data_IF_015768326960
#
_entry.id   IF_015768326960
#
_cell.length_a   1.000
_cell.length_b   1.000
_cell.length_c   1.000
_cell.angle_alpha   90.00
_cell.angle_beta   90.00
_cell.angle_gamma   90.00
#
_symmetry.space_group_name_H-M   'P 1'
#
loop_
_entity.id
_entity.type
_entity.pdbx_description
1 polymer ?
#
# COMPACT_ATOMS: atom_id res chain seq x y z
N UNK A 1 -32.91 26.11 3.12
CA UNK A 1 -31.13 26.19 2.54
C UNK A 1 -31.05 24.85 0.92
N UNK A 2 -30.93 25.84 -0.08
CA UNK A 2 -31.18 24.99 -1.42
C UNK A 2 -29.90 24.46 -1.82
N UNK A 3 -29.58 23.24 -2.46
CA UNK A 3 -28.62 23.14 -2.81
C UNK A 3 -28.64 22.64 -4.04
N UNK A 4 -27.36 23.75 -5.08
CA UNK A 4 -27.39 23.61 -6.51
C UNK A 4 -26.05 22.18 -6.90
N UNK A 5 -26.57 21.29 -7.76
CA UNK A 5 -25.18 20.20 -8.27
C UNK A 5 -24.28 21.12 -8.95
N UNK A 6 -23.08 21.14 -8.73
CA UNK A 6 -22.07 21.80 -9.41
C UNK A 6 -21.18 20.53 -10.66
N UNK A 7 -20.68 20.74 -11.94
CA UNK A 7 -20.51 19.83 -12.11
C UNK A 7 -18.70 20.10 -12.85
N UNK A 8 -17.76 19.44 -11.99
CA UNK A 8 -16.34 19.80 -12.33
C UNK A 8 -15.38 18.54 -13.32
N UNK A 9 -16.62 18.36 -14.32
CA UNK A 9 -15.88 17.14 -15.15
C UNK A 9 -14.92 17.49 -15.67
N UNK A 10 -14.83 18.78 -16.30
CA UNK A 10 -13.59 19.80 -16.99
C UNK A 10 -12.86 20.29 -16.65
N UNK A 11 -12.67 20.48 -15.10
CA UNK A 11 -11.23 21.10 -14.43
C UNK A 11 -10.48 19.84 -14.31
N UNK A 12 -9.74 20.29 -14.45
CA UNK A 12 -8.31 19.88 -14.44
C UNK A 12 -7.13 19.57 -13.35
N UNK A 13 -7.24 21.34 -12.62
CA UNK A 13 -6.24 21.86 -11.60
C UNK A 13 -6.66 23.02 -10.98
N UNK A 14 -6.48 23.14 -9.73
CA UNK A 14 -7.00 24.89 -9.16
C UNK A 14 -5.32 24.30 -8.25
N UNK A 15 -4.88 26.18 -8.04
CA UNK A 15 -4.16 26.43 -7.71
C UNK A 15 -4.71 27.82 -6.41
N UNK A 16 -4.04 28.16 -5.79
CA UNK A 16 -4.18 29.60 -5.10
C UNK A 16 -2.71 30.29 -5.14
N UNK A 17 -2.53 31.53 -5.90
CA UNK A 17 -1.83 32.70 -5.91
C UNK A 17 -2.29 33.72 -5.81
N UNK A 18 -1.39 34.80 -5.05
CA UNK A 18 -1.79 36.65 -5.09
C UNK A 18 -3.56 36.62 -4.82
N UNK A 19 -4.23 35.89 -4.07
CA UNK A 19 -5.42 36.28 -4.18
C UNK A 19 -6.46 35.66 -5.13
N UNK A 20 -5.67 35.10 -6.23
CA UNK A 20 -6.93 34.33 -6.91
C UNK A 20 -6.88 32.96 -6.99
N UNK A 21 -7.69 32.17 -7.18
CA UNK A 21 -8.02 30.94 -7.25
C UNK A 21 -7.47 30.81 -8.89
N UNK A 22 -6.55 29.94 -9.32
CA UNK A 22 -5.83 29.84 -11.13
C UNK A 22 -6.59 28.36 -11.26
N UNK A 23 -7.73 28.15 -12.19
CA UNK A 23 -8.21 26.76 -12.62
C UNK A 23 -7.49 26.56 -14.00
N UNK A 24 -7.48 25.26 -14.28
CA UNK A 24 -6.94 24.62 -15.32
C UNK A 24 -8.13 24.51 -16.05
N UNK A 25 -8.59 24.49 -17.17
CA UNK A 25 -10.33 23.47 -18.03
C UNK A 25 -9.44 23.04 -18.72
N UNK A 26 -10.25 21.57 -19.22
CA UNK A 26 -9.80 20.90 -20.26
C UNK A 26 -11.31 21.32 -21.63
N UNK A 27 -11.26 22.30 -22.70
CA UNK A 27 -11.67 22.56 -23.93
C UNK A 27 -11.80 21.45 -24.62
N UNK A 28 -11.34 20.24 -24.70
CA UNK A 28 -11.04 18.80 -25.83
C UNK A 28 -9.67 19.62 -26.90
N UNK A 29 -9.80 20.09 -27.07
CA UNK A 29 -8.66 20.37 -28.10
C UNK A 29 -7.54 21.28 -27.91
N UNK A 30 -8.21 22.28 -26.81
CA UNK A 30 -7.11 22.80 -26.01
C UNK A 30 -7.64 22.98 -24.15
N UNK A 31 -6.14 23.23 -23.82
CA UNK A 31 -6.44 23.78 -21.92
C UNK A 31 -6.88 25.64 -21.86
N UNK A 32 -7.69 25.83 -21.21
CA UNK A 32 -7.99 26.91 -21.13
C UNK A 32 -7.62 27.59 -19.87
N UNK A 33 -6.74 28.28 -19.45
CA UNK A 33 -6.52 28.78 -17.65
C UNK A 33 -7.38 29.88 -17.39
N UNK A 34 -7.96 29.93 -15.81
CA UNK A 34 -8.52 30.92 -15.71
C UNK A 34 -8.40 31.46 -13.88
N UNK A 35 -8.21 32.83 -13.92
CA UNK A 35 -7.84 33.53 -12.70
C UNK A 35 -9.52 33.92 -11.99
N UNK A 36 -9.94 33.44 -10.68
CA UNK A 36 -10.78 34.32 -10.28
C UNK A 36 -10.83 34.82 -8.59
N UNK A 37 -11.01 35.79 -8.51
CA UNK A 37 -10.40 36.52 -7.28
C UNK A 37 -10.73 35.64 -6.16
N UNK A 38 -10.53 35.12 -5.05
CA UNK A 38 -10.90 34.46 -4.18
C UNK A 38 -9.95 34.40 -2.80
N UNK A 39 -10.06 34.74 -1.54
CA UNK A 39 -9.24 34.24 -0.39
C UNK A 39 -8.70 32.81 -0.20
N UNK A 40 -7.35 32.76 -0.34
CA UNK A 40 -6.88 31.59 0.35
C UNK A 40 -7.89 30.39 0.99
N UNK A 41 -8.89 30.80 1.94
CA UNK A 41 -9.62 29.75 2.53
C UNK A 41 -10.44 28.73 1.47
N UNK A 42 -10.76 29.31 0.67
CA UNK A 42 -11.88 29.05 -0.82
C UNK A 42 -10.75 27.90 -1.59
N UNK A 43 -9.18 27.81 -1.39
CA UNK A 43 -8.64 26.57 -1.33
C UNK A 43 -8.27 25.75 -0.78
N UNK A 44 -8.06 25.89 0.07
CA UNK A 44 -8.14 25.12 1.53
C UNK A 44 -9.55 24.68 1.81
N UNK A 45 -10.47 25.04 1.47
CA UNK A 45 -12.18 23.94 2.07
C UNK A 45 -11.89 23.10 0.73
N UNK A 46 -11.15 23.58 -0.26
CA UNK A 46 -11.27 22.55 -1.57
C UNK A 46 -10.21 21.36 -1.44
N UNK A 47 -8.88 21.84 -1.00
CA UNK A 47 -7.85 20.82 -0.43
C UNK A 47 -8.72 19.76 0.87
N UNK A 48 -9.24 19.94 1.66
CA UNK A 48 -10.08 19.77 2.59
C UNK A 48 -11.29 18.46 2.56
N UNK A 49 -12.22 19.07 0.94
CA UNK A 49 -13.04 18.77 0.44
C UNK A 49 -12.68 17.49 -0.33
N UNK A 50 -11.45 17.53 -1.46
CA UNK A 50 -10.68 16.64 -1.49
C UNK A 50 -10.33 15.51 -1.02
N UNK A 51 -9.50 15.91 0.29
CA UNK A 51 -9.63 14.74 1.11
C UNK A 51 -10.67 14.00 1.49
N UNK A 52 -11.74 14.65 1.49
CA UNK A 52 -12.87 14.22 2.30
C UNK A 52 -13.48 13.23 1.66
N UNK A 53 -13.38 13.60 0.15
CA UNK A 53 -14.16 12.60 -1.33
C UNK A 53 -13.38 11.87 -1.65
N UNK A 54 -12.03 12.05 -2.09
CA UNK A 54 -10.85 11.30 -2.62
C UNK A 54 -11.25 9.90 -1.50
N UNK A 55 -11.48 8.77 -2.21
CA UNK A 55 -11.86 7.70 -1.28
C UNK A 55 -9.78 7.62 -0.88
N UNK A 56 -9.51 7.50 0.60
CA UNK A 56 -8.42 6.87 0.41
C UNK A 56 -7.37 6.29 -0.15
N UNK A 57 -6.99 6.90 -1.14
CA UNK A 57 -6.32 6.59 -2.21
C UNK A 57 -5.78 5.02 -2.27
N UNK A 58 -6.68 4.42 -3.00
CA UNK A 58 -6.97 3.02 -2.31
C UNK A 58 -5.35 2.44 -1.94
N UNK A 59 -5.31 2.63 -0.38
CA UNK A 59 -4.24 2.80 0.03
C UNK A 59 -3.14 1.83 -0.10
N UNK A 60 -1.56 3.15 -0.92
CA UNK A 60 -1.16 2.51 -1.71
C UNK A 60 -0.14 1.33 -0.87
N UNK A 61 -0.49 -0.05 -1.49
CA UNK A 61 -0.13 -1.22 -1.10
C UNK A 61 1.66 -0.68 -1.05
N UNK A 62 2.31 -0.06 -0.61
CA UNK A 62 3.12 -0.73 0.34
C UNK A 62 2.92 -1.88 0.17
N UNK A 63 3.67 -2.40 -0.86
CA UNK A 63 3.67 -3.59 -0.97
C UNK A 63 4.26 -3.55 0.38
N UNK A 64 3.60 -4.14 1.32
CA UNK A 64 4.47 -4.20 2.96
C UNK A 64 5.40 -5.55 3.09
N UNK A 65 6.44 -5.44 2.35
CA UNK A 65 7.34 -6.11 2.32
C UNK A 65 7.87 -6.00 3.62
N UNK A 66 7.45 -6.46 4.53
CA UNK A 66 7.99 -6.82 6.13
C UNK A 66 9.45 -7.29 5.34
N UNK A 67 10.49 -6.60 6.44
CA UNK A 67 11.73 -6.97 6.90
C UNK A 67 12.04 -8.49 6.27
N UNK A 68 12.81 -9.10 5.52
CA UNK A 68 13.14 -10.41 5.22
C UNK A 68 14.34 -10.14 6.13
N UNK A 69 14.75 -11.15 6.96
CA UNK A 69 15.63 -11.90 7.48
C UNK A 69 17.03 -12.73 7.50
N UNK A 70 18.12 -13.11 6.78
CA UNK A 70 18.48 -13.94 6.20
C UNK A 70 18.49 -15.45 7.60
N UNK A 71 18.98 -16.32 7.00
CA UNK A 71 18.41 -17.48 8.16
C UNK A 71 19.88 -18.67 7.19
N UNK A 72 20.56 -19.32 8.34
CA UNK A 72 21.45 -20.29 7.85
C UNK A 72 20.55 -21.51 7.66
N UNK A 73 20.40 -22.17 6.68
CA UNK A 73 19.49 -22.86 6.70
C UNK A 73 19.99 -23.73 4.81
N UNK A 74 20.14 -24.83 4.45
CA UNK A 74 19.64 -25.71 2.98
C UNK A 74 18.69 -25.45 2.60
N UNK A 75 17.30 -25.19 3.40
CA UNK A 75 15.80 -25.00 3.01
C UNK A 75 15.49 -23.71 2.49
N UNK A 76 15.50 -22.54 3.25
CA UNK A 76 15.55 -21.25 2.92
C UNK A 76 16.98 -20.04 3.52
N UNK A 77 16.64 -18.99 2.30
CA UNK A 77 17.81 -18.36 2.67
C UNK A 77 17.21 -17.07 3.25
N UNK A 78 15.61 -16.68 3.56
CA UNK A 78 15.27 -15.75 4.02
C UNK A 78 14.24 -15.88 4.66
N UNK A 79 13.74 -15.18 5.67
CA UNK A 79 12.32 -15.98 6.46
C UNK A 79 11.64 -13.89 6.68
N UNK A 80 10.67 -13.84 7.17
CA UNK A 80 9.93 -12.45 7.21
C UNK A 80 8.84 -12.90 8.16
N UNK A 81 8.26 -11.41 9.32
CA UNK A 81 7.50 -11.97 9.84
C UNK A 81 6.78 -10.59 10.08
N UNK A 82 4.93 -10.33 9.87
CA UNK A 82 4.46 -9.39 10.24
C UNK A 82 3.62 -10.04 11.29
N UNK A 83 3.71 -9.18 12.20
CA UNK A 83 2.85 -9.28 13.76
C UNK A 83 1.31 -8.65 13.39
N UNK A 84 1.15 -7.55 12.96
CA UNK A 84 0.20 -6.60 12.60
C UNK A 84 -0.84 -7.88 11.69
N UNK A 85 -0.31 -8.37 10.70
CA UNK A 85 -1.33 -9.64 9.78
C UNK A 85 -0.64 -10.70 10.04
N UNK A 86 -0.50 -11.45 10.95
CA UNK A 86 0.20 -12.39 11.39
C UNK A 86 0.67 -14.05 10.46
N UNK A 87 1.18 -12.51 9.55
CA UNK A 87 2.02 -13.66 8.06
C UNK A 87 3.50 -14.05 8.19
N UNK A 88 3.52 -14.94 7.85
CA UNK A 88 5.02 -15.52 7.56
C UNK A 88 5.44 -15.61 6.37
N UNK A 89 6.76 -14.60 5.83
CA UNK A 89 7.61 -15.42 4.65
C UNK A 89 8.45 -15.64 4.70
N UNK A 90 8.52 -17.33 3.66
CA UNK A 90 9.94 -17.79 3.36
C UNK A 90 10.20 -17.75 2.08
N UNK A 91 11.56 -17.08 1.63
CA UNK A 91 12.22 -17.51 0.99
C UNK A 91 13.24 -18.68 0.92
N UNK A 92 12.67 -19.58 -0.27
CA UNK A 92 13.12 -20.64 -0.38
C UNK A 92 14.91 -20.80 -1.48
N UNK A 93 15.49 -21.30 -1.12
CA UNK A 93 16.93 -21.64 -2.12
C UNK A 93 16.79 -21.78 -3.36
N UNK A 94 15.27 -22.39 -3.52
CA UNK A 94 15.40 -21.95 -4.88
C UNK A 94 14.90 -20.93 -5.54
N UNK A 95 14.23 -19.72 -4.83
CA UNK A 95 13.97 -18.88 -5.19
C UNK A 95 12.72 -18.33 -5.51
N UNK A 96 11.76 -20.01 -4.96
CA UNK A 96 10.44 -19.62 -4.70
C UNK A 96 10.29 -18.81 -3.66
N UNK A 97 8.79 -17.96 -3.15
CA UNK A 97 8.46 -16.91 -2.28
C UNK A 97 7.46 -17.66 -1.98
N UNK A 98 7.16 -17.97 -0.82
CA UNK A 98 5.69 -18.22 -0.02
C UNK A 98 4.86 -17.51 1.35
N UNK A 99 3.99 -16.95 1.07
CA UNK A 99 3.47 -16.38 1.76
C UNK A 99 2.14 -17.70 3.07
N UNK A 100 2.44 -17.32 4.40
CA UNK A 100 1.71 -18.39 5.22
C UNK A 100 0.77 -17.28 6.38
N UNK A 101 -0.64 -17.48 6.12
CA UNK A 101 -1.22 -16.79 6.61
C UNK A 101 -1.33 -17.40 8.28
N UNK A 102 -2.17 -16.43 9.16
CA UNK A 102 -2.30 -16.89 10.70
C UNK A 102 -1.15 -17.52 11.67
N UNK A 103 0.13 -16.98 11.46
CA UNK A 103 1.22 -17.40 11.87
C UNK A 103 1.06 -16.55 13.39
N UNK A 104 1.15 -17.38 14.46
CA UNK A 104 1.85 -16.41 15.72
C UNK A 104 3.08 -16.11 16.21
N UNK A 105 3.39 -15.22 16.53
CA UNK A 105 4.09 -14.88 16.48
C UNK A 105 5.70 -15.65 17.71
N UNK A 106 5.24 -16.48 18.19
CA UNK A 106 5.56 -17.77 18.72
C UNK A 106 6.15 -18.74 17.76
N UNK A 107 5.34 -19.37 17.26
CA UNK A 107 6.07 -19.97 15.85
C UNK A 107 6.44 -19.09 15.09
N UNK A 108 6.83 -18.12 14.31
CA UNK A 108 7.83 -17.47 13.74
C UNK A 108 9.12 -17.44 14.50
N UNK A 109 9.19 -16.88 16.04
CA UNK A 109 10.66 -16.80 16.66
C UNK A 109 11.21 -18.22 17.09
N UNK A 110 10.31 -18.96 16.91
CA UNK A 110 11.04 -20.45 17.33
C UNK A 110 11.13 -21.26 15.72
N UNK A 111 10.66 -21.00 14.52
CA UNK A 111 11.41 -21.06 13.49
C UNK A 111 12.50 -20.40 13.00
N UNK A 112 12.54 -19.06 13.19
CA UNK A 112 13.79 -18.32 13.28
C UNK A 112 14.64 -18.59 14.02
N UNK A 113 15.13 -18.70 15.58
CA UNK A 113 15.56 -19.22 15.78
C UNK A 113 16.39 -20.81 16.45
N UNK A 114 15.43 -21.61 15.44
CA UNK A 114 15.81 -23.14 15.60
C UNK A 114 17.59 -22.96 14.73
N UNK A 115 17.84 -23.88 15.07
CA UNK A 115 19.11 -24.27 14.42
C UNK A 115 19.07 -25.36 13.63
N UNK A 116 17.81 -25.75 13.41
CA UNK A 116 17.30 -27.00 12.27
C UNK A 116 15.53 -26.30 11.45
N UNK A 117 15.89 -25.27 11.26
CA UNK A 117 14.84 -24.02 10.48
C UNK A 117 14.23 -25.04 9.60
N UNK A 118 14.45 -25.99 8.46
CA UNK A 118 13.85 -26.77 7.89
C UNK A 118 13.34 -28.00 8.05
N UNK A 119 13.60 -28.53 9.74
CA UNK A 119 13.17 -29.80 10.31
C UNK A 119 12.00 -29.63 11.03
N UNK A 120 11.85 -27.69 11.68
CA UNK A 120 10.93 -26.99 11.89
C UNK A 120 9.70 -26.74 10.90
N UNK A 121 10.50 -26.55 9.87
CA UNK A 121 8.98 -25.96 8.78
C UNK A 121 8.76 -27.16 8.71
N UNK A 122 8.99 -28.37 8.02
CA UNK A 122 7.94 -29.52 8.23
C UNK A 122 7.60 -30.39 9.11
N UNK A 123 8.08 -29.92 9.87
CA UNK A 123 6.94 -30.32 11.33
C UNK A 123 6.03 -29.28 11.89
N UNK A 124 5.99 -28.15 11.56
CA UNK A 124 5.20 -27.44 12.50
C UNK A 124 4.61 -26.31 11.34
N UNK A 125 4.87 -26.36 9.83
CA UNK A 125 4.41 -25.18 9.24
C UNK A 125 3.67 -25.63 8.13
N UNK A 126 5.02 -26.82 7.80
CA UNK A 126 4.26 -27.52 5.86
C UNK A 126 3.12 -28.28 6.08
N UNK A 127 1.80 -27.66 5.31
CA UNK A 127 0.90 -28.25 5.22
C UNK A 127 -0.37 -27.90 6.49
N UNK A 128 -0.14 -27.19 7.18
CA UNK A 128 -1.09 -26.58 8.19
C UNK A 128 -1.15 -25.38 7.97
N UNK A 129 -0.69 -24.42 7.55
CA UNK A 129 -1.46 -23.05 7.74
C UNK A 129 -1.77 -22.74 6.16
N UNK A 130 -2.23 -22.07 5.54
CA UNK A 130 -3.18 -21.40 4.07
C UNK A 130 -1.57 -21.01 3.47
N UNK A 131 -1.15 -21.08 2.48
CA UNK A 131 -0.25 -20.66 1.81
C UNK A 131 -0.40 -20.32 0.76
N UNK A 132 0.15 -19.13 -0.13
CA UNK A 132 0.16 -18.51 -1.26
C UNK A 132 1.52 -18.42 -1.89
N UNK A 133 1.72 -18.97 -3.19
CA UNK A 133 2.96 -18.73 -3.56
C UNK A 133 2.84 -17.14 -4.01
N UNK A 134 4.21 -16.25 -4.34
CA UNK A 134 4.40 -14.91 -4.46
C UNK A 134 5.07 -14.96 -5.67
N UNK A 135 4.46 -14.46 -7.32
CA UNK A 135 5.03 -15.02 -8.13
C UNK A 135 5.76 -13.00 -8.30
N UNK A 136 7.14 -12.86 -7.86
CA UNK A 136 7.40 -11.58 -8.14
C UNK A 136 7.56 -11.41 -9.82
N UNK A 137 6.17 -11.12 -10.63
CA UNK A 137 5.96 -11.17 -11.50
C UNK A 137 6.90 -9.02 -12.23
N UNK A 138 8.11 -9.65 -12.31
CA UNK A 138 9.40 -8.12 -13.02
C UNK A 138 8.24 -7.70 -13.77
#
# INVERSE_FOLDING_TARGET
MKFSKVDLSKLLGVSHSDGYLQLLLDRGDELEFLEIPAPIQAYEGLQDLNELIAEPPPLLEEEETFAMLPVASTMASAVGYDSENEVLQIEFNSGAVYQYQNIDEDTFEDLYSSDAVGRYYNQYIKGKYQSERIDNSC
#
